data_IF_726745872865
#
_entry.id   IF_726745872865
#
_cell.length_a   1.000
_cell.length_b   1.000
_cell.length_c   1.000
_cell.angle_alpha   90.00
_cell.angle_beta   90.00
_cell.angle_gamma   90.00
#
_symmetry.space_group_name_H-M   'P 1'
#
loop_
_entity.id
_entity.type
_entity.pdbx_description
1 polymer ?
#
# COMPACT_ATOMS: atom_id res chain seq x y z
N UNK A 1 -17.62 -23.33 -22.26
CA UNK A 1 -18.85 -22.80 -21.48
C UNK A 1 -18.53 -21.14 -21.14
N UNK A 2 -18.89 -20.06 -21.93
CA UNK A 2 -18.40 -18.93 -21.43
C UNK A 2 -19.58 -18.41 -20.62
N UNK A 3 -19.01 -18.34 -19.25
CA UNK A 3 -19.44 -17.11 -18.24
C UNK A 3 -19.44 -15.81 -18.49
N UNK A 4 -20.27 -14.93 -19.36
CA UNK A 4 -20.25 -14.17 -19.19
C UNK A 4 -20.85 -12.68 -18.05
N UNK A 5 -19.90 -12.83 -17.02
CA UNK A 5 -19.89 -12.09 -15.88
C UNK A 5 -20.43 -10.59 -16.47
N UNK A 6 -21.20 -10.23 -15.94
CA UNK A 6 -21.98 -9.10 -15.91
C UNK A 6 -21.18 -7.82 -15.39
N UNK A 7 -20.39 -7.07 -15.68
CA UNK A 7 -19.50 -6.21 -15.49
C UNK A 7 -20.29 -4.54 -15.44
N UNK A 8 -21.55 -4.78 -14.57
CA UNK A 8 -22.45 -3.44 -13.99
C UNK A 8 -21.47 -2.34 -13.29
N UNK A 9 -20.84 -1.37 -13.96
CA UNK A 9 -20.24 -0.48 -13.90
C UNK A 9 -21.16 0.03 -12.70
N UNK A 10 -20.61 0.08 -11.34
CA UNK A 10 -20.73 1.15 -10.06
C UNK A 10 -19.86 2.09 -10.39
N UNK A 11 -20.04 3.03 -11.41
CA UNK A 11 -19.97 4.63 -11.18
C UNK A 11 -20.41 4.60 -9.77
N UNK A 12 -20.19 4.72 -8.66
CA UNK A 12 -20.14 5.27 -7.38
C UNK A 12 -19.24 6.80 -7.63
N UNK A 13 -20.09 7.77 -7.44
CA UNK A 13 -19.37 9.38 -7.60
C UNK A 13 -18.72 9.74 -6.24
N UNK A 14 -16.99 9.14 -6.87
CA UNK A 14 -16.57 9.40 -5.47
C UNK A 14 -16.64 10.86 -5.36
N UNK A 15 -17.23 11.52 -4.47
CA UNK A 15 -17.68 12.53 -4.12
C UNK A 15 -16.29 12.72 -3.55
N UNK A 16 -15.26 13.85 -4.39
CA UNK A 16 -13.91 14.27 -3.74
C UNK A 16 -14.08 14.12 -2.10
N UNK A 17 -13.67 13.75 -1.26
CA UNK A 17 -13.73 13.50 0.35
C UNK A 17 -12.76 14.93 0.86
N UNK A 18 -11.86 15.46 -0.46
CA UNK A 18 -11.42 16.34 -0.05
C UNK A 18 -12.16 18.33 -0.16
N UNK A 19 -12.96 17.68 -1.15
CA UNK A 19 -14.12 18.92 -1.63
C UNK A 19 -14.62 19.62 -0.89
N UNK A 20 -15.63 18.34 0.29
CA UNK A 20 -16.42 18.47 1.15
C UNK A 20 -15.54 18.78 2.79
N UNK A 21 -14.30 18.40 2.90
CA UNK A 21 -13.45 18.94 3.29
C UNK A 21 -12.78 20.62 3.66
N UNK A 22 -12.64 20.96 2.18
CA UNK A 22 -12.48 22.29 2.15
C UNK A 22 -13.87 23.25 2.53
N UNK A 23 -14.68 23.04 2.05
CA UNK A 23 -15.86 23.50 2.51
C UNK A 23 -16.42 24.23 3.66
N UNK A 24 -15.80 23.11 4.68
CA UNK A 24 -16.20 23.10 6.25
C UNK A 24 -15.24 23.83 6.72
N UNK A 25 -14.05 24.10 6.32
CA UNK A 25 -13.05 24.93 7.18
C UNK A 25 -13.16 26.27 6.97
N UNK A 26 -13.72 26.75 5.62
CA UNK A 26 -13.60 28.44 5.72
C UNK A 26 -14.91 28.80 6.10
N UNK A 27 -15.99 28.07 6.65
CA UNK A 27 -17.22 28.44 7.03
C UNK A 27 -16.35 28.51 8.55
N UNK A 28 -15.85 28.13 9.38
CA UNK A 28 -15.55 28.09 10.69
C UNK A 28 -14.33 29.34 11.24
N UNK A 29 -14.11 30.19 10.33
CA UNK A 29 -13.09 31.18 10.26
C UNK A 29 -13.56 32.26 10.43
N UNK A 30 -14.99 33.07 10.32
CA UNK A 30 -15.40 34.56 9.71
C UNK A 30 -16.09 34.90 10.97
N UNK A 31 -16.13 34.42 12.07
CA UNK A 31 -16.77 34.63 13.23
C UNK A 31 -15.83 35.63 14.66
N UNK A 32 -15.72 36.85 13.92
CA UNK A 32 -14.80 38.02 14.16
C UNK A 32 -15.26 38.55 15.67
N UNK A 33 -15.21 38.54 16.54
CA UNK A 33 -14.66 38.88 17.86
C UNK A 33 -15.06 40.21 17.98
N UNK A 34 -16.13 40.72 18.56
CA UNK A 34 -15.92 42.32 18.18
C UNK A 34 -15.98 42.86 19.61
N UNK A 35 -14.74 43.24 19.78
CA UNK A 35 -14.59 43.63 21.71
C UNK A 35 -15.81 44.33 22.31
N UNK A 36 -16.64 44.19 22.84
CA UNK A 36 -17.13 44.82 23.69
C UNK A 36 -17.07 45.86 24.99
N UNK A 37 -17.40 47.35 24.74
CA UNK A 37 -16.36 48.04 25.30
C UNK A 37 -16.91 48.13 26.82
N UNK A 38 -16.11 47.46 27.53
CA UNK A 38 -16.53 48.06 29.10
C UNK A 38 -15.00 49.04 29.95
N UNK A 39 -15.77 49.99 29.45
CA UNK A 39 -14.78 51.26 29.99
C UNK A 39 -15.37 52.43 31.06
N UNK A 40 -16.76 52.43 31.25
CA UNK A 40 -17.42 53.98 31.73
C UNK A 40 -17.42 54.32 33.42
N UNK A 41 -17.12 52.63 33.95
CA UNK A 41 -17.94 52.55 35.48
C UNK A 41 -16.87 53.81 36.10
N UNK A 42 -16.03 53.83 36.35
CA UNK A 42 -14.63 54.26 37.25
C UNK A 42 -15.04 55.74 37.23
N UNK A 43 -15.29 56.48 36.22
CA UNK A 43 -14.95 58.31 36.34
C UNK A 43 -16.59 58.78 36.79
N UNK A 44 -17.68 57.86 36.92
CA UNK A 44 -18.86 58.37 37.62
C UNK A 44 -18.45 58.20 39.49
N UNK A 45 -18.07 57.27 39.72
CA UNK A 45 -17.85 57.01 41.42
C UNK A 45 -17.27 58.07 41.20
N UNK A 46 -15.77 58.64 41.26
CA UNK A 46 -15.19 59.56 41.67
C UNK A 46 -15.72 60.44 41.75
N UNK A 47 -16.75 61.10 40.34
CA UNK A 47 -17.18 62.53 40.58
C UNK A 47 -18.08 62.70 41.72
N UNK A 48 -18.81 61.61 42.53
CA UNK A 48 -19.52 61.87 43.50
C UNK A 48 -19.10 61.88 44.83
N UNK A 49 -17.72 61.00 45.23
CA UNK A 49 -16.61 61.17 46.32
C UNK A 49 -16.77 62.63 46.17
N UNK A 50 -16.52 63.55 45.39
CA UNK A 50 -15.65 64.86 44.75
C UNK A 50 -16.37 65.41 45.72
N UNK A 51 -17.60 65.71 45.35
CA UNK A 51 -18.94 66.37 45.68
C UNK A 51 -19.26 66.28 47.04
N UNK A 52 -19.25 65.07 47.79
CA UNK A 52 -19.59 64.48 49.45
C UNK A 52 -18.03 65.44 49.68
N UNK A 53 -17.15 65.26 49.80
CA UNK A 53 -16.18 66.05 50.24
C UNK A 53 -15.93 67.12 50.34
N UNK A 54 -16.37 67.87 49.78
CA UNK A 54 -16.56 69.29 49.21
C UNK A 54 -17.76 69.69 49.98
N UNK A 55 -18.71 68.93 50.21
CA UNK A 55 -19.97 69.49 51.33
C UNK A 55 -19.68 69.38 52.84
N UNK A 56 -19.04 68.18 53.15
CA UNK A 56 -18.11 67.77 54.36
C UNK A 56 -17.06 68.77 54.75
N UNK A 57 -16.48 69.20 54.17
CA UNK A 57 -15.30 70.40 54.08
C UNK A 57 -16.60 71.84 54.45
N UNK A 58 -17.28 71.91 53.37
CA UNK A 58 -17.79 73.35 53.63
C UNK A 58 -19.01 73.37 55.09
N UNK A 59 -19.48 72.49 55.22
CA UNK A 59 -20.00 71.92 57.22
C UNK A 59 -19.20 72.36 58.14
N UNK A 60 -18.01 71.48 58.15
CA UNK A 60 -16.69 71.51 59.07
C UNK A 60 -16.20 73.11 58.97
N UNK A 61 -16.15 74.08 57.82
CA UNK A 61 -15.95 74.70 57.46
C UNK A 61 -16.85 76.11 57.96
N UNK A 62 -17.91 75.85 58.22
CA UNK A 62 -18.83 76.76 58.86
C UNK A 62 -18.70 77.08 60.06
N UNK A 63 -18.18 78.29 60.71
CA UNK A 63 -17.74 78.42 62.05
C UNK A 63 -19.21 78.58 63.12
N UNK A 64 -18.97 77.61 64.46
CA UNK A 64 -20.15 76.93 65.28
C UNK A 64 -20.83 78.20 65.58
N UNK A 65 -22.59 78.24 66.02
CA UNK A 65 -22.91 78.80 66.77
C UNK A 65 -22.68 78.94 67.48
N UNK A 66 -21.74 78.81 68.69
CA UNK A 66 -20.92 78.94 69.31
C UNK A 66 -19.49 80.22 68.93
N UNK A 67 -18.88 79.67 68.14
CA UNK A 67 -17.96 80.52 67.34
C UNK A 67 -18.44 81.86 67.12
N UNK A 68 -19.33 82.03 66.30
CA UNK A 68 -20.06 82.89 65.78
C UNK A 68 -20.60 83.90 66.89
N UNK A 69 -21.33 83.17 68.03
CA UNK A 69 -21.61 83.87 69.48
C UNK A 69 -20.07 84.75 70.10
N UNK A 70 -19.48 83.70 70.14
CA UNK A 70 -18.07 84.04 70.56
C UNK A 70 -17.36 85.24 69.89
N UNK A 71 -17.68 85.46 68.72
CA UNK A 71 -16.63 86.26 67.59
C UNK A 71 -18.01 87.34 67.50
N UNK A 72 -19.30 87.83 68.43
CA UNK A 72 -20.03 88.63 68.07
C UNK A 72 -20.08 89.64 69.32
N UNK A 73 -19.70 90.80 69.50
CA UNK A 73 -18.78 91.78 70.64
C UNK A 73 -20.29 91.88 71.64
N UNK A 74 -21.51 91.48 71.10
CA UNK A 74 -22.48 91.19 72.05
C UNK A 74 -22.65 89.81 73.23
N UNK A 75 -22.16 89.56 72.85
CA UNK A 75 -22.27 88.17 74.01
C UNK A 75 -20.99 88.21 75.05
N UNK A 76 -19.98 89.16 74.45
CA UNK A 76 -19.06 89.63 75.82
C UNK A 76 -19.53 90.00 76.64
N UNK A 77 -20.62 91.51 76.03
CA UNK A 77 -21.08 91.69 77.44
C UNK A 77 -22.12 91.14 78.49
N UNK A 78 -22.78 89.65 77.54
CA UNK A 78 -23.96 89.03 78.26
C UNK A 78 -22.73 87.87 79.11
N UNK A 79 -22.11 87.68 78.89
CA UNK A 79 -20.93 86.87 79.45
C UNK A 79 -20.13 87.57 81.05
N UNK A 80 -19.88 88.66 80.60
CA UNK A 80 -19.64 89.57 81.60
C UNK A 80 -20.86 89.48 82.99
N UNK A 81 -20.70 89.27 84.25
CA UNK A 81 -21.70 89.38 85.33
C UNK A 81 -21.76 90.84 85.52
N UNK A 82 -22.79 91.34 85.06
CA UNK A 82 -23.32 92.91 85.75
C UNK A 82 -23.67 92.76 86.83
N UNK A 83 -23.12 94.06 87.93
CA UNK A 83 -23.24 93.84 89.29
C UNK A 83 -24.88 94.36 89.56
N UNK A 84 -25.78 93.34 90.20
CA UNK A 84 -27.15 93.93 90.19
C UNK A 84 -27.06 95.37 91.38
N UNK A 85 -27.71 95.98 90.59
CA UNK A 85 -28.18 97.44 91.50
C UNK A 85 -29.85 97.29 91.86
N UNK A 86 -30.25 97.22 93.65
CA UNK A 86 -31.73 97.16 93.87
C UNK A 86 -32.33 98.48 93.57
N UNK A 87 -33.23 98.23 93.15
CA UNK A 87 -34.11 99.26 93.25
C UNK A 87 -35.90 98.52 93.25
N UNK A 88 -36.40 98.90 94.37
CA UNK A 88 -37.85 99.40 94.71
C UNK A 88 -39.09 99.51 93.49
N UNK A 89 -39.99 99.05 93.82
CA UNK A 89 -41.67 99.62 94.09
C UNK A 89 -42.32 100.43 92.94
N UNK A 90 -42.96 99.93 92.57
CA UNK A 90 -44.46 100.03 92.78
C UNK A 90 -45.34 100.09 91.25
N UNK A 91 -46.56 99.83 91.21
CA UNK A 91 -47.84 100.24 90.90
C UNK A 91 -48.23 99.78 88.94
N UNK A 92 -49.40 99.25 88.88
CA UNK A 92 -50.68 99.41 88.19
C UNK A 92 -50.21 100.27 86.94
N UNK A 93 -50.69 99.58 85.48
CA UNK A 93 -51.69 99.72 84.46
C UNK A 93 -51.78 99.09 83.69
N UNK A 94 -52.72 98.26 82.67
CA UNK A 94 -53.51 98.28 81.44
C UNK A 94 -51.64 98.48 80.44
N UNK A 95 -51.86 97.60 80.02
CA UNK A 95 -52.57 96.90 78.19
C UNK A 95 -51.63 97.97 76.93
N UNK A 96 -50.75 97.03 75.97
CA UNK A 96 -50.48 96.92 75.10
C UNK A 96 -48.64 97.46 75.24
N UNK A 97 -48.37 96.90 73.74
CA UNK A 97 -47.00 97.03 73.43
C UNK A 97 -45.86 95.81 73.63
N UNK A 98 -44.98 95.68 72.80
CA UNK A 98 -43.93 94.78 72.15
C UNK A 98 -43.04 94.82 73.59
N UNK A 99 -42.92 93.80 73.89
CA UNK A 99 -41.86 92.97 74.50
C UNK A 99 -40.28 93.27 73.74
N UNK A 100 -39.70 94.23 74.27
CA UNK A 100 -38.59 94.34 73.78
C UNK A 100 -37.34 94.18 75.51
N UNK A 101 -35.94 93.40 74.84
CA UNK A 101 -34.75 93.51 75.72
C UNK A 101 -34.89 93.25 77.17
N UNK A 102 -35.07 92.16 77.33
CA UNK A 102 -34.44 91.62 78.19
C UNK A 102 -34.19 90.07 77.83
N UNK A 103 -33.19 89.44 76.93
CA UNK A 103 -33.22 88.39 76.53
C UNK A 103 -32.50 87.57 77.53
N UNK A 104 -32.64 86.72 78.47
CA UNK A 104 -32.17 86.95 79.34
C UNK A 104 -31.13 85.90 78.77
N UNK A 105 -29.66 86.01 79.84
CA UNK A 105 -28.67 85.33 79.06
C UNK A 105 -28.40 83.69 78.90
N UNK A 106 -29.27 83.37 79.72
CA UNK A 106 -29.43 81.84 79.88
C UNK A 106 -30.30 81.54 78.86
N UNK A 107 -31.66 82.43 78.25
CA UNK A 107 -32.53 81.69 76.76
C UNK A 107 -31.57 81.93 75.62
N UNK A 108 -30.40 83.12 75.23
CA UNK A 108 -29.50 82.75 74.57
C UNK A 108 -28.35 82.07 74.01
N UNK A 109 -27.93 81.76 75.68
CA UNK A 109 -27.10 80.42 75.84
C UNK A 109 -27.35 79.11 75.48
N UNK A 110 -29.29 79.08 75.90
CA UNK A 110 -29.72 77.85 75.24
C UNK A 110 -30.48 78.09 73.87
N UNK A 111 -30.08 78.88 73.40
CA UNK A 111 -30.65 79.09 71.53
C UNK A 111 -29.20 78.54 71.38
N UNK A 112 -28.18 79.14 71.60
CA UNK A 112 -27.09 78.53 71.05
C UNK A 112 -26.58 76.97 70.89
N UNK A 113 -27.02 76.30 72.45
CA UNK A 113 -26.61 75.45 72.69
C UNK A 113 -27.73 74.08 71.77
N UNK A 114 -29.03 74.77 71.93
CA UNK A 114 -29.93 74.24 71.17
C UNK A 114 -29.59 74.05 69.60
N UNK A 115 -28.56 74.76 68.99
CA UNK A 115 -28.13 75.30 67.30
C UNK A 115 -27.45 74.19 67.44
N UNK A 116 -26.44 74.26 68.28
CA UNK A 116 -24.99 73.45 68.10
C UNK A 116 -25.55 71.53 68.44
N UNK A 117 -26.38 71.82 69.45
CA UNK A 117 -27.02 70.13 69.57
C UNK A 117 -27.81 69.50 68.38
N UNK A 118 -28.23 70.37 67.43
CA UNK A 118 -28.62 69.82 66.31
C UNK A 118 -27.94 70.18 65.29
N UNK A 119 -26.97 71.01 65.08
CA UNK A 119 -25.31 70.22 64.10
C UNK A 119 -24.62 68.95 64.62
N UNK A 120 -24.48 69.35 66.21
CA UNK A 120 -23.55 67.78 66.32
C UNK A 120 -24.39 66.80 65.61
N UNK A 121 -26.17 66.94 66.31
CA UNK A 121 -27.30 66.18 65.19
C UNK A 121 -26.99 65.59 63.96
N UNK A 122 -26.73 66.47 63.25
CA UNK A 122 -26.84 66.93 62.18
C UNK A 122 -25.65 65.99 61.32
N UNK A 123 -24.60 65.94 61.75
CA UNK A 123 -22.82 65.55 61.76
C UNK A 123 -23.43 64.28 62.14
N UNK A 124 -23.95 63.44 63.17
CA UNK A 124 -24.06 62.63 63.71
C UNK A 124 -24.51 61.43 62.53
N UNK A 125 -26.10 61.81 61.84
CA UNK A 125 -26.56 61.55 60.75
C UNK A 125 -26.17 61.37 59.50
N UNK A 126 -25.83 62.35 59.21
CA UNK A 126 -24.53 62.21 58.11
C UNK A 126 -23.24 61.24 58.22
N UNK A 127 -22.68 61.11 59.27
CA UNK A 127 -21.74 60.13 59.42
C UNK A 127 -22.58 58.51 59.50
N UNK A 128 -23.69 58.79 60.19
CA UNK A 128 -24.17 57.30 59.93
C UNK A 128 -24.86 57.27 58.37
N UNK A 129 -25.24 57.98 57.67
CA UNK A 129 -25.78 57.81 56.24
C UNK A 129 -24.88 57.47 55.46
N UNK A 130 -23.65 57.89 55.92
CA UNK A 130 -22.37 57.44 55.19
C UNK A 130 -21.88 56.77 55.63
N UNK A 131 -21.69 55.99 56.87
CA UNK A 131 -20.99 54.78 56.48
C UNK A 131 -22.37 53.37 56.00
N UNK A 132 -23.52 54.04 56.48
CA UNK A 132 -24.75 53.02 55.86
C UNK A 132 -24.26 52.71 54.34
N UNK A 133 -23.97 53.67 53.34
CA UNK A 133 -23.41 53.88 51.92
C UNK A 133 -22.31 53.57 51.88
N UNK A 134 -21.47 53.95 52.69
CA UNK A 134 -19.91 52.81 52.41
C UNK A 134 -20.38 51.57 52.86
N UNK A 135 -21.06 50.61 53.43
CA UNK A 135 -21.22 49.49 53.56
C UNK A 135 -22.11 48.84 52.56
N UNK A 136 -23.11 49.31 52.42
CA UNK A 136 -23.89 49.33 50.91
C UNK A 136 -22.70 49.11 49.34
N UNK A 137 -21.94 49.93 49.25
CA UNK A 137 -20.85 50.02 48.26
C UNK A 137 -20.09 48.97 48.70
N UNK A 138 -19.92 48.70 49.98
CA UNK A 138 -19.02 47.75 49.91
C UNK A 138 -19.46 46.28 49.62
N UNK A 139 -20.58 45.86 50.01
CA UNK A 139 -21.35 44.58 49.75
C UNK A 139 -21.92 44.63 47.80
N UNK A 140 -21.98 46.00 47.57
CA UNK A 140 -21.85 45.59 46.01
C UNK A 140 -20.43 45.36 45.48
N UNK A 141 -19.46 46.51 46.12
CA UNK A 141 -18.27 45.67 45.39
C UNK A 141 -17.99 43.97 45.65
N UNK A 142 -18.30 43.25 46.83
CA UNK A 142 -17.47 42.33 47.28
C UNK A 142 -18.90 41.28 46.73
N UNK A 143 -20.15 41.92 45.77
CA UNK A 143 -20.96 41.01 44.94
C UNK A 143 -20.40 40.84 43.60
N UNK A 144 -19.19 41.94 43.01
CA UNK A 144 -18.95 42.57 41.76
C UNK A 144 -17.65 41.62 42.01
N UNK A 145 -17.37 41.78 42.34
CA UNK A 145 -16.11 41.11 42.83
C UNK A 145 -16.11 39.09 42.37
N UNK A 146 -17.00 38.49 43.71
CA UNK A 146 -17.45 37.72 43.28
C UNK A 146 -18.03 36.96 41.85
N UNK A 147 -18.09 37.89 40.82
CA UNK A 147 -19.31 37.70 39.78
C UNK A 147 -18.30 37.33 38.49
N UNK A 148 -16.94 38.40 39.38
CA UNK A 148 -15.92 38.69 37.83
C UNK A 148 -15.23 37.70 38.60
N UNK A 149 -15.16 36.48 39.70
CA UNK A 149 -13.76 35.51 39.75
C UNK A 149 -14.90 34.50 39.28
N UNK A 150 -16.13 34.59 39.28
CA UNK A 150 -16.49 33.41 39.01
C UNK A 150 -16.61 33.45 37.38
N UNK A 151 -17.12 34.61 37.05
CA UNK A 151 -16.30 34.55 34.94
C UNK A 151 -15.23 34.11 35.16
N UNK A 152 -14.19 34.69 35.97
CA UNK A 152 -12.79 34.25 35.35
C UNK A 152 -12.49 32.70 35.47
N UNK A 153 -13.38 32.20 36.80
CA UNK A 153 -13.30 30.65 36.73
C UNK A 153 -13.71 30.01 35.02
N UNK A 154 -15.10 30.12 35.40
CA UNK A 154 -15.40 29.59 33.56
C UNK A 154 -14.65 30.08 32.66
N UNK A 155 -13.95 31.06 32.32
CA UNK A 155 -12.95 31.55 31.12
C UNK A 155 -11.97 30.55 31.20
N UNK A 156 -11.38 30.57 32.69
CA UNK A 156 -10.32 29.55 32.86
C UNK A 156 -10.69 28.16 32.29
N UNK A 157 -11.12 27.43 32.92
CA UNK A 157 -12.21 26.18 32.61
C UNK A 157 -12.19 25.99 30.82
N UNK A 158 -12.97 26.93 30.45
CA UNK A 158 -13.37 27.09 28.92
C UNK A 158 -12.03 26.82 27.88
N UNK A 159 -11.00 27.77 28.84
CA UNK A 159 -9.52 27.85 27.62
C UNK A 159 -8.72 26.86 27.65
N UNK A 160 -8.91 25.81 29.20
CA UNK A 160 -8.34 24.67 29.54
C UNK A 160 -9.28 23.42 28.23
N UNK A 161 -10.57 23.58 28.38
CA UNK A 161 -11.06 22.65 27.32
C UNK A 161 -10.85 22.92 25.75
N UNK A 162 -10.12 24.17 25.49
CA UNK A 162 -9.71 24.11 24.32
C UNK A 162 -8.09 23.55 24.12
N UNK A 163 -7.15 23.96 25.05
CA UNK A 163 -6.29 23.74 25.11
C UNK A 163 -6.42 22.04 24.96
N UNK A 164 -7.11 21.62 25.56
CA UNK A 164 -7.16 19.85 25.20
C UNK A 164 -7.30 19.57 23.63
N UNK A 165 -8.50 20.23 23.66
CA UNK A 165 -9.16 19.93 21.96
C UNK A 165 -8.10 19.95 20.46
N UNK A 166 -6.89 21.30 21.36
CA UNK A 166 -6.34 21.51 20.34
C UNK A 166 -4.84 20.54 20.26
N UNK A 167 -4.58 20.35 21.73
CA UNK A 167 -4.33 18.60 21.56
C UNK A 167 -4.31 17.83 20.72
N UNK A 168 -5.49 17.08 21.11
CA UNK A 168 -5.80 15.82 20.29
C UNK A 168 -6.49 16.03 19.08
N UNK A 169 -7.43 17.55 18.72
CA UNK A 169 -6.33 17.38 17.08
C UNK A 169 -5.39 17.45 16.54
N UNK A 170 -4.14 17.82 17.24
CA UNK A 170 -2.64 17.52 16.87
C UNK A 170 -2.53 16.00 16.65
N UNK A 171 -2.74 15.47 17.71
CA UNK A 171 -2.05 14.11 17.87
C UNK A 171 -2.90 13.07 16.46
N UNK A 172 -4.65 13.39 16.60
CA UNK A 172 -5.12 13.02 15.05
C UNK A 172 -4.49 13.24 14.03
N UNK A 173 -4.40 14.84 13.57
CA UNK A 173 -3.30 14.93 12.36
C UNK A 173 -2.08 14.25 12.44
N UNK A 174 -1.33 13.98 13.09
CA UNK A 174 -0.21 13.58 13.40
C UNK A 174 -0.70 11.59 12.89
N UNK A 175 -1.61 11.16 13.53
CA UNK A 175 -1.79 9.72 13.14
C UNK A 175 -2.67 9.72 11.79
N UNK A 176 -3.30 10.28 11.30
CA UNK A 176 -3.57 10.90 9.44
C UNK A 176 -2.26 10.81 9.22
N UNK A 177 -1.69 11.32 8.90
CA UNK A 177 -0.07 11.91 7.91
C UNK A 177 0.71 10.22 8.45
N UNK A 178 1.02 9.62 9.61
CA UNK A 178 1.52 7.98 9.73
C UNK A 178 0.69 6.98 8.71
N UNK A 179 -0.24 7.17 9.00
CA UNK A 179 -1.39 5.73 8.11
C UNK A 179 -0.97 6.34 6.69
N UNK A 180 -1.25 7.69 6.64
CA UNK A 180 -0.58 8.12 4.81
C UNK A 180 0.60 7.33 4.39
N UNK A 181 1.26 7.51 5.35
CA UNK A 181 3.00 7.21 5.19
C UNK A 181 2.72 5.68 5.00
N UNK A 182 1.85 4.91 6.03
CA UNK A 182 1.88 3.42 6.53
C UNK A 182 1.59 3.16 4.98
N UNK A 183 -0.08 3.47 4.42
CA UNK A 183 -0.66 3.61 3.30
C UNK A 183 0.18 3.46 1.95
N UNK A 184 1.12 4.14 1.70
CA UNK A 184 2.14 4.79 0.35
C UNK A 184 3.19 3.40 0.74
N UNK A 185 3.71 2.89 1.56
CA UNK A 185 4.45 2.20 1.68
C UNK A 185 4.00 0.47 1.39
N UNK A 186 3.00 0.36 1.66
CA UNK A 186 1.93 -0.92 1.39
C UNK A 186 1.74 -0.94 0.40
N UNK A 187 1.63 0.50 -0.62
CA UNK A 187 0.94 0.30 -2.07
C UNK A 187 2.75 0.07 -2.66
N UNK A 188 3.50 0.52 -2.28
CA UNK A 188 4.65 -0.22 -3.18
C UNK A 188 5.29 -0.90 -3.51
N UNK A 189 4.88 -1.54 -1.96
CA UNK A 189 4.92 -3.28 -1.48
C UNK A 189 4.03 -4.12 -2.73
N UNK A 190 3.13 -3.83 -2.58
CA UNK A 190 2.08 -4.61 -3.27
C UNK A 190 2.37 -4.44 -5.19
N UNK A 191 2.55 -2.99 -5.75
CA UNK A 191 3.52 -2.95 -6.93
C UNK A 191 4.61 -4.14 -7.47
N UNK A 192 5.72 -3.60 -6.36
CA UNK A 192 6.90 -4.42 -6.32
C UNK A 192 6.31 -5.87 -6.42
N UNK A 193 5.50 -6.62 -6.00
CA UNK A 193 5.45 -7.65 -5.60
C UNK A 193 4.47 -8.20 -7.01
N UNK A 194 3.72 -7.56 -7.74
CA UNK A 194 3.09 -7.29 -8.57
C UNK A 194 3.71 -7.09 -9.88
N UNK A 195 4.89 -6.65 -10.19
CA UNK A 195 5.89 -6.70 -11.06
C UNK A 195 6.71 -8.30 -10.71
N UNK A 196 6.83 -8.82 -9.87
CA UNK A 196 7.33 -10.17 -9.46
C UNK A 196 6.33 -10.97 -9.98
N UNK A 197 5.32 -10.95 -9.75
CA UNK A 197 4.42 -11.98 -10.47
C UNK A 197 4.32 -11.96 -12.12
N UNK A 198 4.11 -10.55 -12.42
CA UNK A 198 4.33 -10.57 -14.19
C UNK A 198 5.84 -11.33 -14.91
N UNK A 199 6.82 -10.92 -13.83
CA UNK A 199 8.14 -12.12 -14.57
C UNK A 199 7.92 -13.23 -14.06
N UNK A 200 7.43 -13.64 -13.11
CA UNK A 200 7.16 -15.13 -12.72
C UNK A 200 6.48 -15.87 -14.00
N UNK A 201 5.51 -15.07 -14.67
CA UNK A 201 4.25 -15.81 -15.24
C UNK A 201 5.26 -15.98 -16.94
N UNK A 202 5.46 -14.70 -17.04
CA UNK A 202 6.47 -14.76 -18.30
C UNK A 202 7.47 -16.04 -17.98
N UNK A 203 8.11 -15.59 -17.10
CA UNK A 203 9.12 -17.23 -16.90
C UNK A 203 8.44 -18.59 -17.39
N UNK A 204 7.17 -18.49 -16.72
CA UNK A 204 6.35 -19.91 -16.67
C UNK A 204 6.32 -19.90 -18.33
N UNK A 205 5.33 -18.69 -18.67
CA UNK A 205 5.21 -19.02 -20.37
C UNK A 205 6.25 -19.48 -21.26
N UNK A 206 7.69 -18.76 -20.97
CA UNK A 206 8.36 -19.02 -21.49
C UNK A 206 9.08 -21.16 -21.61
N UNK A 207 8.98 -21.53 -19.91
CA UNK A 207 9.27 -22.85 -19.70
C UNK A 207 8.50 -23.67 -20.32
N UNK A 208 6.86 -23.32 -20.57
CA UNK A 208 5.89 -24.14 -20.89
C UNK A 208 6.57 -24.04 -22.77
N UNK A 209 6.76 -22.88 -23.48
CA UNK A 209 7.08 -23.23 -24.96
C UNK A 209 8.18 -24.19 -24.98
N UNK A 210 9.59 -23.88 -24.14
CA UNK A 210 10.54 -24.42 -24.16
C UNK A 210 10.32 -26.69 -24.07
N UNK A 211 9.34 -26.63 -22.73
CA UNK A 211 8.78 -28.22 -22.78
C UNK A 211 8.00 -28.64 -24.12
N UNK A 212 6.74 -27.88 -24.25
CA UNK A 212 6.08 -28.06 -25.97
C UNK A 212 7.54 -27.96 -27.10
N UNK A 213 8.29 -27.49 -27.03
CA UNK A 213 9.40 -27.99 -28.22
C UNK A 213 10.26 -29.23 -27.62
N UNK A 214 10.97 -29.60 -27.16
CA UNK A 214 11.31 -30.80 -26.23
C UNK A 214 10.24 -31.81 -26.77
N UNK A 215 8.78 -31.52 -26.03
CA UNK A 215 7.92 -32.94 -26.05
C UNK A 215 7.70 -32.84 -28.11
N UNK A 216 7.71 -32.38 -28.57
CA UNK A 216 8.05 -32.22 -30.39
C UNK A 216 9.14 -32.63 -30.78
N UNK A 217 10.52 -32.10 -30.39
CA UNK A 217 11.53 -33.58 -30.79
C UNK A 217 11.30 -34.87 -30.36
N UNK A 218 11.10 -34.99 -28.98
CA UNK A 218 11.11 -36.15 -28.28
C UNK A 218 9.92 -37.29 -29.55
N UNK A 219 8.98 -36.51 -29.99
CA UNK A 219 8.25 -37.08 -30.90
C UNK A 219 8.45 -37.37 -31.87
N UNK A 220 9.57 -36.84 -32.58
CA UNK A 220 10.07 -36.51 -34.00
C UNK A 220 11.28 -37.59 -33.92
N UNK A 221 11.98 -37.67 -32.67
CA UNK A 221 12.76 -38.88 -32.92
C UNK A 221 12.46 -40.09 -32.29
N UNK A 222 11.20 -40.13 -31.37
CA UNK A 222 10.44 -41.76 -31.53
C UNK A 222 10.15 -42.07 -32.84
N UNK A 223 9.36 -41.20 -33.67
CA UNK A 223 9.12 -41.43 -35.39
C UNK A 223 9.79 -41.99 -36.09
N UNK A 224 11.76 -41.07 -35.68
CA UNK A 224 12.57 -41.69 -36.94
C UNK A 224 13.07 -43.34 -36.46
N UNK A 225 13.47 -43.14 -34.89
CA UNK A 225 13.29 -45.01 -34.07
C UNK A 225 12.64 -45.52 -34.69
N UNK A 226 11.21 -45.45 -34.92
CA UNK A 226 10.61 -46.59 -35.44
C UNK A 226 10.61 -46.98 -36.92
N UNK A 227 11.01 -45.53 -37.72
CA UNK A 227 11.70 -46.01 -39.11
C UNK A 227 12.81 -46.47 -39.28
N UNK A 228 13.71 -46.45 -38.14
CA UNK A 228 15.45 -47.14 -38.35
C UNK A 228 14.66 -48.52 -37.84
N UNK A 229 14.05 -48.85 -37.15
CA UNK A 229 13.38 -50.17 -36.64
C UNK A 229 12.72 -50.97 -38.02
N UNK A 230 11.73 -50.37 -38.42
CA UNK A 230 11.11 -50.67 -40.02
C UNK A 230 12.31 -51.31 -40.70
N UNK A 231 12.93 -50.23 -41.13
CA UNK A 231 14.17 -50.48 -42.45
C UNK A 231 15.01 -51.70 -41.76
N UNK A 232 15.52 -51.99 -40.30
CA UNK A 232 16.21 -52.67 -40.04
C UNK A 232 15.47 -54.26 -40.36
N UNK A 233 14.28 -54.03 -40.44
CA UNK A 233 13.41 -55.53 -39.95
C UNK A 233 13.34 -55.79 -41.19
N UNK A 234 13.17 -54.84 -42.48
CA UNK A 234 13.44 -55.04 -43.85
C UNK A 234 14.44 -55.25 -44.38
N UNK A 235 15.39 -54.73 -43.78
CA UNK A 235 16.76 -55.01 -44.20
C UNK A 235 17.00 -56.60 -44.20
N UNK A 236 16.62 -57.40 -42.82
CA UNK A 236 16.86 -58.26 -42.21
C UNK A 236 16.05 -59.14 -43.26
N UNK A 237 14.87 -58.83 -43.64
CA UNK A 237 13.84 -59.60 -44.39
C UNK A 237 14.82 -59.95 -45.51
N UNK A 238 15.15 -59.05 -46.46
CA UNK A 238 15.60 -58.86 -47.30
C UNK A 238 16.82 -60.06 -47.34
N UNK A 239 17.65 -59.67 -46.32
CA UNK A 239 19.04 -60.30 -46.35
C UNK A 239 18.42 -61.87 -46.06
N UNK A 240 17.42 -62.49 -45.43
CA UNK A 240 16.88 -64.23 -45.29
C UNK A 240 16.74 -64.00 -46.89
N UNK A 241 15.53 -63.37 -47.48
CA UNK A 241 15.40 -64.20 -49.06
C UNK A 241 16.31 -63.92 -49.69
N UNK A 242 17.38 -63.35 -49.75
CA UNK A 242 18.78 -63.02 -50.45
C UNK A 242 19.69 -64.34 -49.83
N UNK A 243 19.67 -64.94 -48.73
CA UNK A 243 20.53 -66.08 -48.39
C UNK A 243 19.30 -67.47 -49.03
N UNK A 244 18.13 -67.32 -48.72
CA UNK A 244 17.70 -68.23 -49.68
C UNK A 244 17.75 -68.52 -51.40
N UNK A 245 17.43 -67.44 -51.52
CA UNK A 245 18.02 -67.47 -53.42
C UNK A 245 19.33 -67.66 -53.55
N UNK A 246 20.19 -67.40 -52.58
CA UNK A 246 22.16 -67.72 -53.01
C UNK A 246 21.89 -69.24 -52.24
N UNK A 247 20.88 -69.86 -51.92
CA UNK A 247 21.13 -71.34 -51.73
C UNK A 247 20.40 -71.99 -52.44
N UNK A 248 19.19 -71.12 -53.26
CA UNK A 248 18.66 -72.29 -54.25
C UNK A 248 19.85 -71.35 -55.32
N UNK A 249 20.14 -70.99 -56.07
CA UNK A 249 21.16 -70.52 -57.29
C UNK A 249 22.30 -71.44 -56.98
N UNK A 250 23.00 -71.74 -55.75
CA UNK A 250 24.19 -72.55 -55.20
C UNK A 250 23.91 -74.30 -55.34
N UNK A 251 22.30 -74.08 -55.76
CA UNK A 251 22.23 -75.98 -55.79
C UNK A 251 22.11 -76.13 -57.23
N UNK A 252 21.44 -74.69 -57.82
CA UNK A 252 20.97 -75.25 -59.47
C UNK A 252 22.69 -75.00 -59.80
N UNK A 253 23.36 -74.05 -59.46
CA UNK A 253 24.72 -74.09 -59.97
C UNK A 253 25.74 -74.99 -60.02
N UNK A 254 25.66 -75.70 -58.63
CA UNK A 254 26.21 -77.03 -58.30
C UNK A 254 25.76 -78.03 -59.18
N UNK A 255 24.26 -78.42 -59.43
CA UNK A 255 24.14 -79.31 -60.30
C UNK A 255 24.30 -79.22 -62.06
N UNK A 256 23.96 -77.78 -62.31
CA UNK A 256 24.76 -77.66 -63.41
C UNK A 256 26.30 -78.32 -63.83
N UNK A 257 26.97 -77.58 -63.20
CA UNK A 257 28.79 -77.60 -62.89
C UNK A 257 28.80 -79.12 -62.87
N UNK A 258 27.84 -79.74 -61.51
CA UNK A 258 27.82 -81.63 -61.78
C UNK A 258 27.64 -81.93 -62.96
N UNK A 259 26.57 -81.43 -63.46
CA UNK A 259 26.38 -82.72 -65.34
C UNK A 259 26.93 -82.07 -65.84
N UNK A 260 27.83 -80.70 -66.29
CA UNK A 260 29.26 -80.00 -67.11
C UNK A 260 30.17 -81.21 -66.77
N UNK A 261 30.58 -81.50 -65.91
CA UNK A 261 31.46 -82.47 -65.62
C UNK A 261 31.26 -83.81 -65.77
N UNK A 262 30.15 -84.15 -65.23
CA UNK A 262 29.83 -85.75 -65.76
C UNK A 262 29.70 -85.72 -67.23
N UNK A 263 29.31 -84.98 -68.00
CA UNK A 263 29.08 -84.85 -69.35
C UNK A 263 30.88 -84.56 -69.95
N UNK A 264 32.00 -84.10 -69.29
CA UNK A 264 33.02 -83.87 -69.52
C UNK A 264 33.63 -85.50 -69.58
N UNK A 265 33.62 -86.00 -68.20
CA UNK A 265 34.07 -87.52 -67.88
C UNK A 265 33.04 -88.63 -68.74
N UNK A 266 32.04 -88.18 -69.23
CA UNK A 266 31.47 -88.90 -70.16
C UNK A 266 32.30 -89.00 -71.41
N UNK A 267 32.26 -87.93 -72.31
CA UNK A 267 32.94 -87.71 -73.39
C UNK A 267 34.31 -88.31 -73.46
N UNK A 268 35.23 -88.15 -72.47
CA UNK A 268 36.28 -88.72 -72.12
C UNK A 268 36.13 -90.21 -71.83
N UNK A 269 35.07 -90.84 -71.30
CA UNK A 269 35.19 -92.16 -71.62
C UNK A 269 34.94 -92.25 -72.72
N UNK A 270 33.76 -92.05 -73.51
CA UNK A 270 33.27 -92.24 -74.96
C UNK A 270 34.85 -92.18 -75.97
N UNK A 271 35.50 -91.18 -75.39
CA UNK A 271 37.30 -91.49 -76.09
C UNK A 271 37.56 -91.96 -75.76
N UNK A 272 37.84 -92.40 -74.95
CA UNK A 272 38.69 -93.31 -74.69
C UNK A 272 38.28 -95.07 -75.35
N UNK A 273 37.35 -95.42 -75.10
CA UNK A 273 36.21 -96.40 -75.41
C UNK A 273 36.51 -96.24 -77.39
N UNK A 274 36.07 -95.48 -77.65
CA UNK A 274 36.22 -95.34 -79.57
C UNK A 274 37.78 -95.81 -79.78
N UNK A 275 38.85 -95.16 -78.74
CA UNK A 275 40.54 -95.07 -78.96
C UNK A 275 40.86 -96.59 -78.79
N UNK A 276 40.41 -97.39 -77.43
CA UNK A 276 40.70 -98.80 -77.56
C UNK A 276 39.86 -99.51 -79.01
N UNK A 277 38.62 -99.20 -79.27
CA UNK A 277 37.99 -100.00 -80.31
C UNK A 277 38.65 -99.67 -81.70
N UNK A 278 39.05 -98.57 -81.50
CA UNK A 278 39.65 -98.32 -83.15
C UNK A 278 41.25 -98.81 -83.24
N UNK A 279 42.33 -99.13 -81.52
CA UNK A 279 43.03 -99.25 -81.69
C UNK A 279 42.87 -101.12 -81.90
N UNK A 280 41.90 -101.36 -81.51
CA UNK A 280 41.46 -103.20 -81.38
C UNK A 280 41.21 -103.73 -82.54
N UNK A 281 40.24 -102.59 -83.42
CA UNK A 281 39.74 -102.68 -85.21
C UNK A 281 40.74 -102.63 -85.99
N UNK A 282 42.37 -101.66 -86.22
CA UNK A 282 43.49 -101.49 -86.37
C UNK A 282 44.10 -102.93 -85.65
N UNK A 283 44.44 -103.37 -85.09
CA UNK A 283 45.38 -104.75 -84.52
C UNK A 283 44.65 -105.69 -84.90
N UNK A 284 43.53 -105.77 -84.98
CA UNK A 284 42.43 -106.95 -85.59
C UNK A 284 42.37 -106.79 -87.62
N UNK A 285 42.53 -105.78 -87.77
CA UNK A 285 42.79 -105.58 -89.59
C UNK A 285 44.47 -105.90 -89.97
N UNK A 286 45.26 -105.37 -88.74
CA UNK A 286 46.56 -105.70 -89.39
C UNK A 286 46.95 -106.87 -89.26
N UNK A 287 46.21 -107.93 -88.36
CA UNK A 287 46.38 -109.06 -87.90
C UNK A 287 45.85 -110.12 -89.30
N UNK A 288 44.51 -109.93 -89.75
CA UNK A 288 43.42 -110.58 -90.52
C UNK A 288 44.78 -110.28 -91.92
N UNK A 289 45.24 -108.99 -91.97
CA UNK A 289 46.04 -108.26 -93.26
C UNK A 289 46.91 -109.67 -93.35
N UNK A 290 48.00 -109.73 -92.41
CA UNK A 290 49.00 -110.52 -92.02
C UNK A 290 48.63 -111.94 -92.48
N UNK A 291 47.59 -112.25 -91.92
CA UNK A 291 47.21 -113.74 -92.52
C UNK A 291 46.59 -113.78 -93.72
N UNK A 292 46.43 -113.16 -94.27
CA UNK A 292 45.77 -113.13 -96.07
C UNK A 292 47.36 -112.62 -96.38
N UNK A 293 47.98 -112.30 -96.25
CA UNK A 293 49.56 -111.92 -96.98
C UNK A 293 49.92 -113.16 -96.66
N UNK A 294 50.37 -113.61 -95.56
CA UNK A 294 51.18 -115.73 -95.58
C UNK A 294 49.84 -116.37 -96.33
N UNK A 295 48.84 -116.47 -96.29
CA UNK A 295 47.85 -117.31 -97.43
C UNK A 295 48.66 -116.82 -98.96
N UNK A 296 48.41 -115.96 -99.08
CA UNK A 296 48.71 -115.52 -100.50
C UNK A 296 50.29 -115.50 -101.05
N UNK A 297 50.84 -115.75 -99.71
CA UNK A 297 52.68 -115.57 -100.01
C UNK A 297 52.78 -117.47 -99.92
N UNK A 298 51.93 -118.31 -99.27
CA UNK A 298 51.56 -119.53 -98.99
C UNK A 298 51.11 -120.27 -100.76
N UNK A 299 50.41 -119.34 -101.35
CA UNK A 299 50.02 -119.71 -102.60
C UNK A 299 51.12 -119.68 -103.60
N UNK A 300 51.60 -118.66 -103.49
CA UNK A 300 52.80 -118.29 -104.48
C UNK A 300 53.91 -119.21 -104.15
N UNK A 301 54.36 -119.42 -102.95
CA UNK A 301 55.26 -120.75 -102.64
C UNK A 301 55.08 -121.70 -103.56
N UNK A 302 53.80 -122.09 -103.17
CA UNK A 302 53.56 -123.75 -103.69
C UNK A 302 53.09 -123.50 -105.19
N UNK A 303 52.78 -122.29 -105.92
CA UNK A 303 52.67 -121.78 -107.16
C UNK A 303 54.30 -122.34 -107.99
N UNK A 304 55.34 -121.19 -106.97
CA UNK A 304 56.83 -121.39 -107.47
C UNK A 304 57.39 -122.94 -107.06
N UNK A 305 56.74 -123.67 -106.29
CA UNK A 305 57.33 -124.91 -106.15
C UNK A 305 57.00 -126.01 -107.37
N UNK A 306 55.54 -125.68 -107.69
CA UNK A 306 54.99 -126.52 -108.67
C UNK A 306 55.52 -126.05 -109.98
N UNK A 307 55.71 -124.73 -110.41
CA UNK A 307 56.88 -124.29 -111.78
C UNK A 307 57.97 -124.94 -111.24
N UNK A 308 58.58 -125.47 -110.51
CA UNK A 308 59.95 -125.94 -110.27
C UNK A 308 60.02 -126.81 -110.15
N UNK A 309 58.83 -128.06 -109.72
CA UNK A 309 58.74 -129.34 -110.22
C UNK A 309 58.75 -129.72 -112.06
N UNK A 310 57.67 -128.78 -112.68
CA UNK A 310 57.96 -128.81 -113.82
C UNK A 310 58.58 -128.51 -114.63
N UNK A 311 59.81 -127.74 -114.79
CA UNK A 311 61.11 -127.67 -114.98
C UNK A 311 62.20 -128.72 -114.44
N UNK A 312 61.70 -129.41 -113.63
CA UNK A 312 62.98 -130.94 -113.59
C UNK A 312 62.70 -131.88 -113.93
N UNK A 313 61.46 -131.99 -115.16
CA UNK A 313 60.60 -132.99 -115.66
C UNK A 313 61.61 -133.27 -116.90
N UNK A 314 62.14 -132.45 -117.54
CA UNK A 314 62.66 -132.61 -118.94
C UNK A 314 63.96 -132.79 -119.40
N UNK A 315 64.65 -133.35 -118.27
CA UNK A 315 65.93 -133.79 -118.53
C UNK A 315 66.52 -135.47 -118.40
N UNK A 316 65.64 -136.28 -118.63
CA UNK A 316 65.97 -137.37 -118.90
C UNK A 316 65.16 -138.31 -119.82
N UNK A 317 65.31 -137.84 -121.56
CA UNK A 317 65.26 -138.72 -122.48
C UNK A 317 66.28 -139.18 -123.25
#
# INVERSE_FOLDING_TARGET
MSSAGDQTERSESFIDVADYVKANIEESSSAAYTPTAQGTSNSYIQRERAKFFMQLRQMAATPTPVANALNDPNWSRVLTPRPKSRSSKSSKSSNSSTKSDSLDTSHLIQLVFNAEERQTNELKMLLRTTGDRLEQELHRADAAERRAAFAEERTKISSERIADFISVKHEADLRIVQLGEETKRLRLMIETQHRELERAQDRIAELERQNMRAEYDIKNAKKSAKEFELALQEQRSQDKLNQENRFVDGIVEGRQAGYEIAKKLEREKRKRVYQTAFEAGRNAGFDEGLACGREEERERALDAFDKFLENQGEQYE
#
